data_IF_097189374456
#
_entry.id   IF_097189374456
#
_cell.length_a   1.000
_cell.length_b   1.000
_cell.length_c   1.000
_cell.angle_alpha   90.00
_cell.angle_beta   90.00
_cell.angle_gamma   90.00
#
_symmetry.space_group_name_H-M   'P 1'
#
loop_
_entity.id
_entity.type
_entity.pdbx_description
1 polymer ?
#
# COMPACT_ATOMS: atom_id res chain seq x y z
N UNK A 1 -6.46 -3.33 -6.38
CA UNK A 1 -5.02 -4.03 -5.60
C UNK A 1 -5.74 -5.82 -6.56
N UNK A 2 -4.19 -6.65 -6.23
CA UNK A 2 -4.39 -7.89 -6.51
C UNK A 2 -4.46 -8.50 -5.15
N UNK A 3 -5.40 -9.31 -4.70
CA UNK A 3 -5.53 -10.22 -3.81
C UNK A 3 -4.96 -10.73 -3.08
N UNK A 4 -4.36 -10.19 -2.25
CA UNK A 4 -3.24 -10.24 -1.35
C UNK A 4 -4.56 -10.53 -0.17
N UNK A 5 -4.32 -11.79 0.28
CA UNK A 5 -4.17 -12.61 1.24
C UNK A 5 -3.51 -12.37 3.11
N UNK A 6 -3.91 -10.91 3.60
CA UNK A 6 -3.25 -10.98 4.76
C UNK A 6 -3.98 -11.42 6.19
N UNK A 7 -3.28 -11.24 6.95
CA UNK A 7 -4.57 -11.39 8.52
C UNK A 7 -4.66 -10.26 9.42
N UNK A 8 -3.72 -9.15 9.43
CA UNK A 8 -3.76 -7.78 9.82
C UNK A 8 -2.31 -7.07 9.72
N UNK A 9 -1.28 -7.77 9.91
CA UNK A 9 0.05 -6.52 9.31
C UNK A 9 0.73 -7.79 8.35
N UNK A 10 1.78 -7.86 7.22
CA UNK A 10 2.34 -8.24 6.78
C UNK A 10 3.44 -7.55 6.26
N UNK A 11 4.76 -8.01 6.58
CA UNK A 11 6.24 -7.47 6.10
C UNK A 11 7.07 -8.08 5.30
N UNK A 12 7.53 -7.77 4.47
CA UNK A 12 8.18 -8.60 3.14
C UNK A 12 9.71 -7.33 3.16
N UNK A 13 10.96 -8.27 3.54
CA UNK A 13 12.02 -8.09 3.09
C UNK A 13 12.06 -8.51 1.64
N UNK A 14 12.35 -7.92 0.65
CA UNK A 14 12.59 -8.61 -1.18
C UNK A 14 13.64 -8.27 -1.10
N UNK A 15 14.65 -7.56 -1.19
CA UNK A 15 16.01 -7.59 -1.34
C UNK A 15 17.35 -8.28 0.00
N UNK A 16 16.21 -8.63 0.61
CA UNK A 16 16.91 -9.13 2.08
C UNK A 16 18.04 -8.47 2.95
N UNK A 17 18.22 -7.30 2.69
CA UNK A 17 18.92 -6.15 3.71
C UNK A 17 18.29 -5.87 4.70
N UNK A 18 17.89 -6.14 5.11
CA UNK A 18 17.08 -6.15 6.86
C UNK A 18 15.68 -4.94 6.99
N UNK A 19 15.73 -4.68 5.51
CA UNK A 19 14.81 -3.51 5.74
C UNK A 19 13.40 -4.04 5.52
N UNK A 20 12.19 -3.22 5.66
CA UNK A 20 10.83 -3.67 4.83
C UNK A 20 10.74 -3.27 3.50
N UNK A 21 10.48 -3.98 2.71
CA UNK A 21 10.26 -3.07 0.68
C UNK A 21 8.86 -3.15 1.15
N UNK A 22 7.82 -4.35 1.51
CA UNK A 22 6.60 -4.23 1.44
C UNK A 22 6.18 -4.52 2.68
N UNK A 23 4.69 -3.39 3.07
CA UNK A 23 3.83 -3.61 4.12
C UNK A 23 2.61 -4.29 3.42
N UNK A 24 1.83 -5.13 4.01
CA UNK A 24 0.66 -5.04 3.22
C UNK A 24 -0.52 -4.81 4.69
N UNK A 25 -1.43 -4.84 4.79
CA UNK A 25 -1.73 -3.98 5.89
C UNK A 25 -3.67 -4.53 6.26
N UNK A 26 -4.42 -5.22 6.62
CA UNK A 26 -5.68 -5.47 6.59
C UNK A 26 -6.55 -4.97 7.76
N UNK A 27 -7.10 -3.67 7.81
CA UNK A 27 -7.51 -2.57 8.96
C UNK A 27 -9.54 -3.07 9.06
N UNK A 28 -9.92 -4.21 8.25
CA UNK A 28 -11.29 -4.05 8.03
C UNK A 28 -11.54 -5.63 8.48
N UNK A 29 -10.77 -6.84 8.59
CA UNK A 29 -10.97 -8.25 9.06
C UNK A 29 -11.31 -8.94 7.63
N UNK A 30 -11.08 -8.49 6.51
CA UNK A 30 -11.88 -9.30 5.41
C UNK A 30 -10.62 -10.62 4.76
N UNK A 31 -9.45 -10.02 5.35
CA UNK A 31 -8.80 -10.97 4.82
C UNK A 31 -8.04 -10.70 3.47
N UNK A 32 -8.14 -9.05 2.88
CA UNK A 32 -7.48 -8.52 2.12
C UNK A 32 -6.87 -7.27 2.58
N UNK A 33 -5.78 -6.96 1.93
CA UNK A 33 -5.08 -5.48 1.98
C UNK A 33 -5.94 -4.54 1.81
N UNK A 34 -6.19 -3.35 2.76
CA UNK A 34 -6.36 -2.03 2.48
C UNK A 34 -5.92 -1.27 2.35
N UNK A 35 -4.67 -1.84 2.80
CA UNK A 35 -3.29 -0.69 2.56
C UNK A 35 -2.25 -1.57 2.04
N UNK A 36 -1.39 -0.82 0.90
CA UNK A 36 -0.11 -0.91 0.64
C UNK A 36 0.93 -0.55 0.66
N UNK A 37 2.39 -1.04 1.17
CA UNK A 37 2.73 0.45 1.15
C UNK A 37 4.33 -0.60 0.66
N UNK A 38 5.22 0.65 0.21
CA UNK A 38 6.62 0.37 -0.80
C UNK A 38 7.55 0.79 -0.30
N UNK A 39 8.39 0.69 -0.06
CA UNK A 39 9.81 0.74 -0.08
C UNK A 39 10.83 0.74 -1.26
N UNK A 40 11.00 1.57 -2.15
CA UNK A 40 11.88 1.33 -3.21
C UNK A 40 13.06 1.33 -3.32
N UNK A 41 13.93 2.19 -2.56
CA UNK A 41 14.71 2.75 -2.75
C UNK A 41 15.72 1.83 -1.85
N UNK A 42 15.08 1.53 -0.31
CA UNK A 42 15.04 0.78 0.84
C UNK A 42 16.09 1.99 2.05
N UNK A 43 15.60 3.09 1.71
CA UNK A 43 15.42 4.41 3.07
C UNK A 43 15.11 3.84 4.64
N UNK A 44 13.80 3.41 4.55
CA UNK A 44 13.19 3.09 5.26
C UNK A 44 12.21 3.91 5.48
N UNK A 45 11.57 4.63 4.41
CA UNK A 45 10.41 5.49 4.03
C UNK A 45 9.87 5.07 3.08
N UNK A 46 8.25 4.74 2.83
CA UNK A 46 7.61 4.61 2.08
C UNK A 46 7.09 5.11 0.75
N UNK A 47 7.75 5.02 -0.14
CA UNK A 47 7.79 5.47 -1.38
C UNK A 47 6.64 5.65 -2.39
N UNK A 48 5.68 4.54 -1.69
CA UNK A 48 4.25 4.57 -2.57
C UNK A 48 3.54 3.80 -1.34
N UNK A 49 1.80 4.60 -1.49
CA UNK A 49 1.25 3.72 -0.42
C UNK A 49 -0.07 3.51 -1.52
N UNK A 50 -0.51 2.42 -1.71
CA UNK A 50 -2.21 2.31 -2.41
C UNK A 50 -3.44 2.01 -1.34
N UNK A 51 -3.93 2.33 -1.31
CA UNK A 51 -5.22 2.62 -0.33
C UNK A 51 -6.58 1.89 -1.10
N UNK A 52 -7.61 1.05 -0.64
CA UNK A 52 -8.62 0.98 -0.68
C UNK A 52 -9.42 0.93 0.52
N UNK A 53 -10.17 1.95 0.21
CA UNK A 53 -11.16 2.78 1.18
C UNK A 53 -12.64 2.03 1.59
N UNK A 54 -13.06 1.51 0.30
CA UNK A 54 -13.96 0.56 0.14
C UNK A 54 -13.86 -0.49 -0.10
N UNK A 55 -13.32 -1.43 0.43
CA UNK A 55 -12.86 -3.13 0.16
C UNK A 55 -13.84 -3.80 -0.92
N UNK A 56 -13.29 -2.92 -2.20
CA UNK A 56 -13.88 -3.66 -3.47
C UNK A 56 -12.68 -4.54 -4.18
N UNK A 57 -11.61 -4.31 -3.63
CA UNK A 57 -10.49 -5.37 -4.54
C UNK A 57 -9.45 -3.81 -5.34
N UNK A 58 -10.10 -3.14 -4.95
CA UNK A 58 -9.43 -2.07 -6.08
C UNK A 58 -8.89 -0.42 -5.35
N UNK A 59 -8.43 -0.49 -5.74
CA UNK A 59 -7.57 1.23 -5.55
C UNK A 59 -7.96 2.26 -5.52
N UNK A 60 -8.24 2.89 -4.38
CA UNK A 60 -9.24 3.99 -4.49
C UNK A 60 -7.80 5.86 -4.66
N UNK A 61 -6.99 5.43 -3.52
CA UNK A 61 -6.28 6.29 -3.59
C UNK A 61 -4.62 5.70 -3.61
N UNK A 62 -4.24 6.47 -4.46
CA UNK A 62 -2.31 6.01 -4.34
C UNK A 62 -1.59 7.56 -4.17
N UNK A 63 -0.51 7.27 -3.12
CA UNK A 63 0.12 8.32 -2.45
C UNK A 63 1.49 8.15 -3.18
N UNK A 64 2.26 8.62 -3.61
CA UNK A 64 3.54 8.53 -3.90
C UNK A 64 4.66 9.82 -3.10
N UNK A 65 5.61 9.48 -2.22
CA UNK A 65 6.67 9.98 -1.82
C UNK A 65 7.56 9.92 -2.72
N UNK A 66 8.37 10.80 -3.94
CA UNK A 66 9.64 11.05 -4.45
C UNK A 66 11.09 11.09 -3.89
N UNK A 67 10.90 11.75 -2.55
CA UNK A 67 12.05 13.09 -2.00
C UNK A 67 12.46 12.09 -0.79
N UNK A 68 11.32 11.35 -0.15
CA UNK A 68 12.02 9.76 1.20
C UNK A 68 11.80 11.20 2.71
N UNK A 69 10.92 11.86 2.57
CA UNK A 69 10.76 12.71 3.64
C UNK A 69 9.53 12.47 4.26
N UNK A 70 8.68 11.59 3.84
CA UNK A 70 7.73 11.11 5.03
C UNK A 70 6.49 11.30 4.50
N UNK A 71 6.64 12.35 3.09
CA UNK A 71 5.15 13.60 2.89
C UNK A 71 5.42 13.18 1.51
N UNK A 72 3.80 12.63 0.99
CA UNK A 72 3.45 12.37 0.08
C UNK A 72 3.37 13.75 -1.06
N UNK A 73 4.56 13.65 -2.11
CA UNK A 73 4.52 14.60 -3.22
C UNK A 73 3.54 14.82 -3.91
N UNK A 74 3.37 13.77 -4.30
CA UNK A 74 1.88 13.19 -5.17
C UNK A 74 0.74 12.44 -4.40
N UNK A 75 -0.55 13.25 -4.68
CA UNK A 75 -1.61 11.27 -4.12
C UNK A 75 -2.49 11.93 -5.87
N UNK A 76 -3.07 10.73 -5.75
CA UNK A 76 -4.21 10.05 -6.83
C UNK A 76 -5.73 10.16 -6.47
N UNK A 77 -6.39 10.28 -6.36
CA UNK A 77 -7.88 9.95 -6.18
C UNK A 77 -8.58 8.90 -7.00
N UNK A 78 -9.02 7.87 -7.69
CA UNK A 78 -9.14 7.12 -8.15
C UNK A 78 -10.85 7.11 -7.79
N UNK A 79 -11.77 8.17 -8.35
CA UNK A 79 -13.05 7.71 -7.98
C UNK A 79 -13.88 7.24 -9.10
N UNK A 80 -15.15 7.13 -9.32
CA UNK A 80 -15.62 5.52 -8.60
C UNK A 80 -15.04 4.60 -9.78
N UNK A 81 -14.86 3.19 -9.66
CA UNK A 81 -14.72 2.14 -10.10
C UNK A 81 -16.79 1.44 -10.31
N UNK A 82 -17.00 1.41 -11.97
CA UNK A 82 -18.26 1.46 -12.12
C UNK A 82 -18.76 0.25 -11.54
N UNK A 83 -20.02 0.33 -10.80
CA UNK A 83 -21.02 -0.90 -9.88
C UNK A 83 -21.35 -1.55 -11.17
N UNK A 84 -20.69 -3.07 -10.92
CA UNK A 84 -21.55 -4.10 -11.79
C UNK A 84 -22.76 -4.55 -11.55
#
# INVERSE_FOLDING_TARGET
MSEFYVTTTDYYDTDGDGGTDVQLIDTDGDYVADEERYDTDGDGVTDVVYLDHNGDGYTDEVRVDLNGDGVSDYTEYQGPFPTA
#
